data_IF_126879276439
#
_entry.id   IF_126879276439
#
_cell.length_a   1.000
_cell.length_b   1.000
_cell.length_c   1.000
_cell.angle_alpha   90.00
_cell.angle_beta   90.00
_cell.angle_gamma   90.00
#
_symmetry.space_group_name_H-M   'P 1'
#
loop_
_entity.id
_entity.type
_entity.pdbx_description
1 polymer ?
#
# COMPACT_ATOMS: atom_id res chain seq x y z
N UNK A 1 4.43 10.71 -18.88
CA UNK A 1 3.74 11.27 -18.00
C UNK A 1 3.06 9.84 -17.24
N UNK A 2 3.04 9.31 -16.35
CA UNK A 2 2.45 8.62 -15.75
C UNK A 2 1.00 8.52 -14.65
N UNK A 3 -0.35 8.51 -15.67
CA UNK A 3 -2.09 8.71 -15.44
C UNK A 3 -1.74 8.42 -14.07
N UNK A 4 -1.72 6.53 -14.22
CA UNK A 4 -1.66 6.18 -13.09
C UNK A 4 -1.20 6.56 -11.82
N UNK A 5 0.12 7.05 -11.77
CA UNK A 5 0.71 7.87 -10.62
C UNK A 5 -0.16 9.30 -10.42
N UNK A 6 -0.85 9.81 -10.97
CA UNK A 6 -1.72 11.20 -11.01
C UNK A 6 -2.87 10.90 -9.89
N UNK A 7 -3.71 9.61 -10.54
CA UNK A 7 -4.41 8.90 -10.16
C UNK A 7 -4.59 8.48 -8.32
N UNK A 8 -3.46 7.85 -8.24
CA UNK A 8 -3.08 7.76 -6.94
C UNK A 8 -2.25 8.35 -5.57
N UNK A 9 -2.07 9.73 -6.31
CA UNK A 9 -1.72 10.83 -5.39
C UNK A 9 -2.69 11.71 -5.01
N UNK A 10 -3.91 11.85 -6.39
CA UNK A 10 -5.08 12.54 -6.32
C UNK A 10 -6.24 11.99 -6.16
N UNK A 11 -6.44 10.67 -6.28
CA UNK A 11 -7.57 10.41 -5.82
C UNK A 11 -7.55 9.44 -4.95
N UNK A 12 -6.60 7.95 -4.91
CA UNK A 12 -6.84 7.03 -3.50
C UNK A 12 -5.90 7.45 -2.75
N UNK A 13 -4.92 8.06 -2.67
CA UNK A 13 -4.31 8.69 -1.28
C UNK A 13 -4.94 9.74 -0.58
N UNK A 14 -6.34 10.33 -1.24
CA UNK A 14 -7.18 11.49 -0.66
C UNK A 14 -8.18 10.95 -0.51
N UNK A 15 -8.51 9.85 -1.06
CA UNK A 15 -9.99 8.78 -0.67
C UNK A 15 -9.97 8.80 0.84
N UNK A 16 -10.82 9.29 1.52
CA UNK A 16 -11.61 9.31 3.18
C UNK A 16 -11.46 8.00 3.84
N UNK A 17 -11.59 6.89 3.25
CA UNK A 17 -11.03 5.15 3.33
C UNK A 17 -9.42 5.17 3.35
N UNK A 18 -8.69 5.79 3.15
CA UNK A 18 -7.08 5.33 2.69
C UNK A 18 -6.22 6.58 4.03
N UNK A 19 -7.58 7.87 3.96
CA UNK A 19 -6.45 8.51 4.78
C UNK A 19 -6.56 8.34 6.07
N UNK A 20 -7.58 7.56 6.96
CA UNK A 20 -7.91 6.90 7.90
C UNK A 20 -6.70 6.03 8.42
N UNK A 21 -6.45 5.19 7.42
CA UNK A 21 -5.63 4.04 7.50
C UNK A 21 -4.38 4.03 7.54
N UNK A 22 -3.87 5.00 6.87
CA UNK A 22 -2.94 5.32 6.26
C UNK A 22 -1.81 6.35 7.49
N UNK A 23 -2.68 6.81 8.57
CA UNK A 23 -2.36 7.64 9.83
C UNK A 23 -1.30 7.71 10.22
N UNK A 24 -1.32 5.89 10.93
CA UNK A 24 -0.12 5.21 11.27
C UNK A 24 1.31 5.17 10.57
N UNK A 25 1.34 5.43 9.56
CA UNK A 25 2.08 5.26 9.00
C UNK A 25 3.33 6.66 8.34
N UNK A 26 4.60 6.09 8.26
CA UNK A 26 5.50 7.70 7.67
C UNK A 26 5.39 7.12 6.15
N UNK A 27 4.76 8.07 5.55
CA UNK A 27 4.89 8.01 4.21
C UNK A 27 5.97 9.02 3.47
N UNK A 28 6.51 8.54 2.71
CA UNK A 28 7.92 8.44 2.07
C UNK A 28 7.33 8.45 0.42
N UNK A 29 7.87 9.13 -0.46
CA UNK A 29 7.34 9.69 -1.67
C UNK A 29 8.91 9.69 -2.36
N UNK A 30 9.17 8.71 -3.35
CA UNK A 30 10.70 8.39 -3.80
C UNK A 30 10.65 8.38 -5.65
N UNK A 31 10.87 9.68 -6.42
CA UNK A 31 11.40 9.58 -7.42
C UNK A 31 12.30 8.29 -8.22
N UNK A 32 11.90 6.97 -8.69
CA UNK A 32 12.70 6.11 -8.91
C UNK A 32 13.81 6.29 -10.18
N UNK A 33 13.62 8.31 -10.64
CA UNK A 33 14.53 8.37 -11.90
C UNK A 33 15.96 8.76 -10.75
N UNK A 34 15.40 9.15 -9.77
CA UNK A 34 16.35 10.56 -8.96
C UNK A 34 17.84 9.40 -8.80
N UNK A 35 18.93 9.68 -8.38
CA UNK A 35 20.10 9.66 -8.02
C UNK A 35 20.85 9.96 -6.95
N UNK A 36 19.76 10.64 -6.13
CA UNK A 36 20.30 11.21 -4.82
C UNK A 36 20.14 10.07 -3.57
N UNK A 37 21.15 10.12 -2.60
CA UNK A 37 21.16 9.43 -1.50
C UNK A 37 20.08 9.07 -0.78
N UNK A 38 19.43 7.78 -0.48
CA UNK A 38 18.85 8.23 1.03
C UNK A 38 19.08 6.37 1.59
N UNK A 39 18.48 6.84 3.24
CA UNK A 39 18.88 5.38 3.61
C UNK A 39 17.90 4.49 3.39
N UNK A 40 17.64 3.42 3.14
CA UNK A 40 16.80 2.47 2.99
C UNK A 40 16.48 1.96 4.38
N UNK A 41 15.12 1.04 4.20
CA UNK A 41 14.56 0.74 5.91
C UNK A 41 15.55 -0.48 6.29
N UNK A 42 16.46 -0.92 5.96
CA UNK A 42 17.80 -1.66 6.58
C UNK A 42 19.24 -1.13 6.60
N UNK A 43 19.09 0.02 6.74
CA UNK A 43 20.10 1.15 7.26
C UNK A 43 21.00 1.45 5.97
N UNK A 44 20.76 0.81 4.70
CA UNK A 44 21.86 0.77 3.84
C UNK A 44 21.46 2.37 2.81
N UNK A 45 22.88 2.67 2.39
CA UNK A 45 22.48 4.12 1.60
C UNK A 45 22.48 3.61 -0.10
N UNK A 46 21.58 4.26 -0.51
CA UNK A 46 21.26 3.90 -1.91
C UNK A 46 20.30 4.85 -2.31
N UNK A 47 20.32 4.73 -4.05
CA UNK A 47 19.45 5.83 -5.05
C UNK A 47 18.27 5.49 -5.21
N UNK A 48 16.76 6.12 -4.78
CA UNK A 48 15.82 5.39 -5.19
C UNK A 48 15.88 4.87 -6.43
N UNK A 49 16.57 4.80 -7.39
CA UNK A 49 16.80 3.79 -8.73
C UNK A 49 17.03 2.75 -8.33
N UNK A 50 17.87 3.07 -7.28
CA UNK A 50 18.64 1.38 -7.26
C UNK A 50 17.86 0.42 -5.76
N UNK A 51 17.07 1.55 -5.20
CA UNK A 51 16.34 0.63 -3.97
C UNK A 51 14.90 -0.14 -5.66
N UNK A 52 14.69 0.36 -6.29
CA UNK A 52 13.67 0.25 -6.86
C UNK A 52 14.11 -1.07 -7.86
N UNK A 53 15.20 -0.83 -8.06
CA UNK A 53 16.22 -2.51 -9.22
C UNK A 53 16.08 -3.38 -7.89
N UNK A 54 16.31 -3.26 -6.94
CA UNK A 54 16.45 -4.38 -5.37
C UNK A 54 15.30 -5.00 -5.16
N UNK A 55 14.15 -4.03 -5.37
CA UNK A 55 13.17 -4.41 -4.77
C UNK A 55 12.15 -4.77 -6.27
N UNK A 56 12.55 -5.00 -7.21
CA UNK A 56 12.19 -4.96 -8.86
C UNK A 56 10.52 -4.39 -8.89
N UNK A 57 10.78 -3.60 -8.83
CA UNK A 57 9.72 -2.35 -8.72
C UNK A 57 9.78 -2.07 -10.54
N UNK A 58 9.19 -2.61 -11.23
CA UNK A 58 8.94 -2.00 -12.50
C UNK A 58 8.24 -1.33 -13.43
N UNK A 59 7.21 -1.27 -12.11
CA UNK A 59 5.51 -0.72 -12.21
C UNK A 59 5.58 0.78 -12.16
N UNK A 60 4.51 1.75 -12.24
CA UNK A 60 4.29 2.51 -11.47
C UNK A 60 2.56 3.17 -11.58
N UNK A 61 2.05 3.33 -9.92
CA UNK A 61 2.90 3.74 -8.97
C UNK A 61 3.10 1.98 -8.12
N UNK A 62 4.20 2.37 -7.81
CA UNK A 62 4.66 0.60 -6.85
C UNK A 62 4.53 1.67 -5.65
N UNK A 63 3.99 0.63 -4.57
CA UNK A 63 3.93 0.87 -3.18
C UNK A 63 4.55 -0.11 -1.97
N UNK A 64 5.59 -0.09 -1.37
CA UNK A 64 5.72 -1.15 -0.84
C UNK A 64 5.37 -0.50 0.42
N UNK A 65 5.25 -1.68 1.42
CA UNK A 65 4.67 -1.27 2.80
C UNK A 65 5.43 -1.87 3.91
N UNK A 66 6.35 -1.54 4.69
CA UNK A 66 7.27 -2.14 6.04
C UNK A 66 6.64 -1.97 6.93
N UNK A 67 6.83 -2.98 7.72
CA UNK A 67 6.91 -2.52 9.24
C UNK A 67 8.13 -3.86 9.79
N UNK A 68 8.73 -3.13 10.90
CA UNK A 68 9.93 -3.38 11.64
C UNK A 68 11.23 -3.70 10.82
N UNK A 69 11.33 -3.28 9.39
CA UNK A 69 12.38 -3.08 8.58
C UNK A 69 12.14 -4.33 7.79
N UNK A 70 10.87 -5.15 8.14
CA UNK A 70 9.93 -5.73 7.10
C UNK A 70 9.29 -5.53 5.94
N UNK A 71 9.68 -6.11 4.41
CA UNK A 71 8.11 -5.88 3.72
C UNK A 71 7.53 -6.69 4.10
N UNK A 72 6.31 -6.15 4.17
CA UNK A 72 4.96 -6.82 4.73
C UNK A 72 3.87 -6.84 3.49
N UNK A 73 3.97 -5.94 2.78
CA UNK A 73 2.78 -5.51 1.39
C UNK A 73 3.72 -4.99 0.15
N UNK A 74 3.27 -5.25 -0.27
CA UNK A 74 3.84 -4.58 -2.07
C UNK A 74 2.67 -4.86 -3.00
N UNK A 75 2.52 -3.76 -3.78
CA UNK A 75 1.04 -3.43 -4.73
C UNK A 75 2.52 -2.64 -5.97
N UNK A 76 2.01 -3.60 -6.46
CA UNK A 76 2.91 -3.14 -8.49
C UNK A 76 2.13 -2.60 -9.28
N UNK A 77 0.81 -2.05 -9.17
CA UNK A 77 -0.03 -1.27 -9.79
C UNK A 77 -1.18 -0.52 -9.31
N UNK A 78 -1.96 0.19 -9.68
CA UNK A 78 -2.73 0.77 -9.40
C UNK A 78 -3.93 0.49 -8.41
N UNK A 79 -4.17 0.62 -7.04
CA UNK A 79 -5.46 -0.32 -6.63
C UNK A 79 -6.87 0.79 -6.21
N UNK A 80 -7.59 0.68 -5.88
CA UNK A 80 -8.87 0.81 -5.72
C UNK A 80 -8.78 0.80 -3.88
N UNK A 81 -9.49 2.34 -3.45
CA UNK A 81 -9.46 2.63 -2.03
C UNK A 81 -9.87 1.71 -0.87
N UNK A 82 -10.40 0.59 -1.27
CA UNK A 82 -11.41 -0.49 -0.74
C UNK A 82 -9.85 -1.63 -0.67
N UNK A 83 -9.36 -1.94 -1.28
CA UNK A 83 -8.10 -3.02 -1.24
C UNK A 83 -7.36 -2.16 -0.84
N UNK A 84 -6.19 -0.96 -1.06
CA UNK A 84 -5.60 -0.30 -0.32
C UNK A 84 -5.81 -0.16 0.96
N UNK A 85 -6.93 0.73 1.69
CA UNK A 85 -6.86 0.82 2.54
C UNK A 85 -7.04 -0.97 3.79
N UNK A 86 -7.46 -2.31 3.16
CA UNK A 86 -7.39 -3.25 3.74
C UNK A 86 -6.06 -3.76 4.08
N UNK A 87 -5.55 -3.29 3.13
CA UNK A 87 -3.67 -3.61 3.21
C UNK A 87 -2.96 -2.99 4.01
N UNK A 88 -3.28 -1.74 4.17
CA UNK A 88 -2.55 -0.93 4.94
C UNK A 88 -3.02 -1.26 6.79
N UNK A 89 -4.70 -1.70 6.58
CA UNK A 89 -5.20 -2.09 8.21
C UNK A 89 -4.39 -3.48 8.38
N UNK A 90 -3.92 -4.34 7.38
CA UNK A 90 -3.12 -5.39 7.87
C UNK A 90 -1.97 -5.52 8.35
N UNK A 91 -1.19 -4.43 8.08
CA UNK A 91 -0.04 -4.27 8.36
C UNK A 91 0.01 -3.43 9.86
N UNK A 92 -0.64 -2.34 10.07
CA UNK A 92 -1.02 -1.44 11.59
C UNK A 92 -1.49 -2.22 11.80
N UNK A 93 -2.04 -3.12 11.80
CA UNK A 93 -3.14 -4.28 13.06
C UNK A 93 -1.82 -5.23 13.17
N UNK A 94 -1.12 -5.43 13.13
CA UNK A 94 -0.14 -6.55 12.35
C UNK A 94 -0.84 -7.86 12.05
N UNK A 95 -1.49 -8.07 11.77
CA UNK A 95 -2.47 -9.27 10.99
C UNK A 95 -1.45 -10.01 10.77
N UNK A 96 -0.28 -9.40 9.92
CA UNK A 96 0.29 -10.67 9.54
C UNK A 96 1.41 -11.50 10.51
N UNK A 97 1.44 -11.06 11.68
CA UNK A 97 1.75 -12.16 12.63
C UNK A 97 1.10 -13.41 12.83
N UNK A 98 -0.35 -13.55 12.55
CA UNK A 98 -1.35 -14.66 13.06
C UNK A 98 -1.66 -15.10 11.44
N UNK A 99 -1.60 -14.79 10.39
CA UNK A 99 -1.91 -15.31 8.93
C UNK A 99 -2.03 -14.47 7.69
N UNK A 100 -1.50 -15.13 6.58
CA UNK A 100 -1.12 -14.49 5.72
C UNK A 100 -1.95 -13.69 4.76
N UNK A 101 -1.75 -12.85 4.29
CA UNK A 101 -3.00 -11.73 3.36
C UNK A 101 -4.53 -12.46 3.21
N UNK A 102 -4.05 -13.38 1.99
CA UNK A 102 -5.57 -13.81 1.87
C UNK A 102 -6.39 -14.37 2.57
N UNK A 103 -6.03 -14.61 4.03
CA UNK A 103 -6.58 -15.26 5.04
C UNK A 103 -7.36 -13.68 5.63
N UNK A 104 -6.51 -13.22 5.62
CA UNK A 104 -7.16 -12.08 6.48
C UNK A 104 -8.52 -11.14 5.62
N UNK A 105 -7.90 -10.98 4.11
CA UNK A 105 -8.83 -10.33 3.13
C UNK A 105 -10.25 -11.05 3.01
N UNK A 106 -10.32 -12.46 3.30
CA UNK A 106 -11.18 -13.41 3.28
C UNK A 106 -12.19 -13.14 4.29
N UNK A 107 -11.61 -13.00 5.52
CA UNK A 107 -12.44 -12.81 7.14
C UNK A 107 -12.81 -11.73 7.06
N UNK A 108 -11.81 -10.77 6.18
CA UNK A 108 -12.31 -9.04 6.59
C UNK A 108 -13.66 -8.92 5.71
N UNK A 109 -13.38 -9.29 4.72
CA UNK A 109 -14.85 -9.08 3.53
C UNK A 109 -16.28 -9.91 3.91
N UNK A 110 -15.93 -11.31 4.73
CA UNK A 110 -16.66 -12.19 5.20
C UNK A 110 -17.42 -10.83 6.66
N UNK A 111 -16.87 -10.69 7.55
CA UNK A 111 -17.28 -9.57 8.58
C UNK A 111 -18.07 -8.79 7.99
N UNK A 112 -17.09 -7.81 7.06
CA UNK A 112 -18.00 -6.59 6.79
C UNK A 112 -19.34 -6.58 6.21
N UNK A 113 -19.58 -8.24 5.09
CA UNK A 113 -20.99 -8.45 4.65
C UNK A 113 -21.90 -8.60 5.69
N UNK A 114 -21.35 -10.00 6.55
CA UNK A 114 -22.61 -9.85 7.63
C UNK A 114 -22.75 -9.02 8.42
N UNK A 115 -21.97 -7.74 8.64
CA UNK A 115 -22.26 -6.73 9.52
C UNK A 115 -23.58 -5.50 8.33
N UNK A 116 -23.80 -6.07 7.11
CA UNK A 116 -25.00 -5.22 6.40
C UNK A 116 -24.08 -4.46 5.49
N UNK A 117 -22.85 -4.32 5.53
CA UNK A 117 -21.84 -3.17 4.64
C UNK A 117 -22.09 -4.49 3.29
N UNK A 118 -22.12 -3.21 2.16
CA UNK A 118 -21.88 -3.43 0.47
C UNK A 118 -20.45 -3.43 0.13
N UNK A 119 -19.47 -4.02 0.22
CA UNK A 119 -18.48 -3.46 -1.05
C UNK A 119 -18.48 -3.67 -2.55
N UNK A 120 -18.17 -2.45 -3.00
CA UNK A 120 -18.37 -2.12 -4.17
C UNK A 120 -16.74 -2.57 -4.69
N UNK A 121 -16.27 -3.55 -5.41
CA UNK A 121 -14.82 -3.84 -5.46
C UNK A 121 -14.27 -2.90 -7.19
N UNK A 122 -15.39 -2.63 -7.74
CA UNK A 122 -14.89 -2.10 -8.77
C UNK A 122 -14.70 -0.77 -8.37
N UNK A 123 -15.05 0.10 -7.50
CA UNK A 123 -14.41 1.23 -6.81
C UNK A 123 -13.90 1.31 -5.95
N UNK A 124 -14.14 0.22 -5.02
CA UNK A 124 -13.45 -0.43 -3.68
C UNK A 124 -13.84 0.81 -2.87
N UNK A 125 -15.35 1.40 -2.95
CA UNK A 125 -16.18 1.81 -2.05
C UNK A 125 -16.76 0.70 -1.16
N UNK A 126 -16.94 1.35 0.11
CA UNK A 126 -17.98 1.03 1.32
C UNK A 126 -19.10 1.38 1.37
N UNK A 127 -20.22 1.08 1.16
CA UNK A 127 -21.22 1.75 1.05
C UNK A 127 -22.79 0.95 1.98
#
# INVERSE_FOLDING_TARGET
SCYDCYEFHNGILKHQLVLEEIKPFTVVRLNTDSNINIVDVDGTVKTPKKMAEEYEMMYRPGVLVFDNGKLIRRHDSLLFPFHFKESLRFVSGKFYDDMPYKEYYENRTEQLLSSGITIDYGRAEIR
#
